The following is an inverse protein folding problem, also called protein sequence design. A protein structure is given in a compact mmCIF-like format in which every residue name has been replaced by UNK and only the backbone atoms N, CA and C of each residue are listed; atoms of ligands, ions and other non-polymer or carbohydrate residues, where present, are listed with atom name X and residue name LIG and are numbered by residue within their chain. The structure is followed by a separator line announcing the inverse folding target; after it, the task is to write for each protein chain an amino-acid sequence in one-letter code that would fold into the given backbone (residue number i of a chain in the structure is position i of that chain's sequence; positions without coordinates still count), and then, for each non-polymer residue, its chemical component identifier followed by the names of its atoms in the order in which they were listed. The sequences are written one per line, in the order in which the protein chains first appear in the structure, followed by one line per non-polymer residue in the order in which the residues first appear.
data_IF_218587804841
#
_entry.id   IF_218587804841
#
_cell.length_a   1.000
_cell.length_b   1.000
_cell.length_c   1.000
_cell.angle_alpha   90.00
_cell.angle_beta   90.00
_cell.angle_gamma   90.00
#
_symmetry.space_group_name_H-M   'P 1'
#
loop_
_entity.id
_entity.type
_entity.pdbx_description
1 polymer ?
#
# COMPACT_ATOMS: atom_id res chain seq x y z
N UNK A 1 -7.61 8.05 10.31
CA UNK A 1 -7.66 6.60 9.64
C UNK A 1 -6.40 6.04 10.55
N UNK A 2 -7.20 4.71 10.89
CA UNK A 2 -6.13 3.79 11.69
C UNK A 2 -5.26 2.82 11.11
N UNK A 3 -4.27 3.31 11.29
CA UNK A 3 -2.92 2.38 10.42
C UNK A 3 -2.56 1.20 11.36
N UNK A 4 -3.21 -0.35 10.46
CA UNK A 4 -2.97 -1.60 10.91
C UNK A 4 -2.05 -2.04 9.63
N UNK A 5 -1.60 -3.13 10.27
CA UNK A 5 -0.25 -3.81 9.06
C UNK A 5 -0.98 -3.81 7.49
N UNK A 6 -2.46 -4.25 8.31
CA UNK A 6 -3.29 -5.07 6.39
C UNK A 6 -3.31 -3.58 5.51
N UNK A 7 -3.43 -2.04 6.38
CA UNK A 7 -3.70 -0.87 5.21
C UNK A 7 -2.38 -0.42 5.12
N UNK A 8 -1.14 -0.51 6.07
CA UNK A 8 0.23 -0.24 5.23
C UNK A 8 0.32 -1.18 4.32
N UNK A 9 0.25 -2.30 4.72
CA UNK A 9 0.53 -3.49 3.15
C UNK A 9 -0.63 -3.14 1.61
N UNK A 10 -1.54 -2.73 1.69
CA UNK A 10 -2.49 -2.39 0.80
C UNK A 10 -1.78 -0.98 0.39
N UNK A 11 -1.52 0.19 0.91
CA UNK A 11 -0.48 1.40 0.72
C UNK A 11 0.69 1.17 0.48
N UNK A 12 1.80 0.37 0.81
CA UNK A 12 2.93 -0.10 -0.11
C UNK A 12 2.59 -0.68 -1.33
N UNK A 13 1.93 -1.28 -1.59
CA UNK A 13 1.48 -1.90 -3.45
C UNK A 13 1.01 -0.65 -3.91
N UNK A 14 0.58 -0.13 -3.99
CA UNK A 14 -0.06 1.66 -4.14
C UNK A 14 1.00 2.48 -4.04
N UNK A 15 1.91 2.87 -3.22
CA UNK A 15 2.52 3.71 -3.47
C UNK A 15 3.59 3.15 -4.53
N UNK A 16 4.24 1.96 -4.21
CA UNK A 16 5.03 1.28 -5.57
C UNK A 16 4.99 1.62 -6.79
N UNK A 17 3.52 1.33 -7.23
CA UNK A 17 3.41 2.01 -8.62
C UNK A 17 3.17 3.33 -8.81
N UNK A 18 2.96 4.14 -7.64
CA UNK A 18 2.35 5.34 -7.73
C UNK A 18 4.16 5.80 -8.28
N UNK A 19 5.23 5.27 -7.24
CA UNK A 19 6.73 6.05 -7.28
C UNK A 19 6.94 5.70 -8.90
N UNK A 20 6.74 4.71 -9.79
CA UNK A 20 6.98 3.99 -10.95
C UNK A 20 6.38 5.21 -12.01
N UNK A 21 5.36 5.46 -11.45
CA UNK A 21 4.31 6.23 -12.64
C UNK A 21 3.16 6.37 -11.75
N UNK A 22 2.64 8.27 -11.06
CA UNK A 22 1.61 8.40 -10.51
C UNK A 22 0.20 8.22 -11.12
N UNK A 23 0.46 8.09 -12.77
CA UNK A 23 -1.09 7.98 -13.62
C UNK A 23 -1.28 6.64 -13.54
N UNK A 24 -0.30 5.49 -13.17
CA UNK A 24 -0.91 4.31 -13.33
C UNK A 24 -1.47 3.78 -12.23
N UNK A 25 -2.56 3.08 -11.85
CA UNK A 25 -3.58 2.06 -11.14
C UNK A 25 -3.62 0.92 -11.30
N UNK A 26 -4.04 -0.02 -10.06
CA UNK A 26 -4.49 -1.12 -10.17
C UNK A 26 -5.39 -1.39 -9.69
N UNK A 27 -5.91 -2.60 -10.45
CA UNK A 27 -7.57 -3.13 -10.21
C UNK A 27 -7.33 -3.76 -8.90
N UNK A 28 -8.66 -3.89 -8.93
CA UNK A 28 -8.70 -4.80 -7.14
C UNK A 28 -8.01 -5.98 -6.45
N UNK A 29 -8.37 -7.09 -7.99
CA UNK A 29 -7.43 -8.53 -7.95
C UNK A 29 -6.28 -8.14 -7.64
N UNK A 30 -5.36 -7.22 -8.57
CA UNK A 30 -4.02 -6.90 -8.52
C UNK A 30 -4.04 -6.48 -7.54
N UNK A 31 -4.26 -5.81 -6.76
CA UNK A 31 -3.62 -5.33 -5.12
C UNK A 31 -4.19 -6.64 -4.32
N UNK A 32 -5.06 -7.55 -4.03
CA UNK A 32 -5.11 -8.69 -3.81
C UNK A 32 -3.53 -9.69 -3.77
N UNK A 33 -3.45 -9.84 -5.25
CA UNK A 33 -2.75 -10.71 -5.68
C UNK A 33 -0.78 -9.94 -4.74
N UNK A 34 -0.96 -8.49 -4.71
CA UNK A 34 0.31 -8.28 -4.29
C UNK A 34 0.49 -8.12 -3.08
N UNK A 35 -0.56 -8.04 -2.42
CA UNK A 35 -0.29 -8.17 -1.06
C UNK A 35 -0.23 -9.34 -0.28
N UNK A 36 -1.22 -10.31 -0.82
CA UNK A 36 -1.70 -11.74 -0.81
C UNK A 36 -2.68 -11.48 0.49
N UNK A 37 -3.78 -10.78 0.69
CA UNK A 37 -4.71 -10.45 1.20
C UNK A 37 -5.69 -10.58 0.46
N UNK A 38 -7.10 -11.49 1.49
CA UNK A 38 -8.30 -11.60 0.96
C UNK A 38 -8.96 -10.72 0.22
N UNK A 39 -9.70 -10.69 -0.45
CA UNK A 39 -10.96 -9.90 -0.88
C UNK A 39 -11.61 -9.13 -0.09
N UNK A 40 -12.25 -9.94 0.91
CA UNK A 40 -12.83 -9.66 2.33
C UNK A 40 -11.98 -8.43 3.37
N UNK A 41 -10.71 -8.60 3.33
CA UNK A 41 -9.50 -7.68 3.94
C UNK A 41 -9.48 -6.59 2.91
N UNK A 42 -9.41 -6.65 2.06
CA UNK A 42 -8.70 -5.82 0.73
C UNK A 42 -9.54 -4.46 0.71
N UNK A 43 -10.89 -4.93 0.48
CA UNK A 43 -12.24 -3.95 -0.77
C UNK A 43 -12.46 -3.06 0.69
N UNK A 44 -12.63 -3.22 1.84
CA UNK A 44 -13.46 -2.46 3.01
C UNK A 44 -11.90 -1.44 2.99
N UNK A 45 -10.98 -2.01 3.30
CA UNK A 45 -9.45 -0.53 3.06
C UNK A 45 -9.73 0.27 1.83
N UNK A 46 -9.53 -0.34 0.57
CA UNK A 46 -9.79 0.37 -0.11
C UNK A 46 -10.64 1.69 0.03
N UNK A 47 -12.05 1.11 0.09
CA UNK A 47 -13.51 1.68 0.49
C UNK A 47 -13.32 3.13 1.66
N UNK A 48 -12.51 2.63 2.55
CA UNK A 48 -12.12 3.10 3.59
C UNK A 48 -11.06 4.57 3.04
N UNK A 49 -9.61 4.07 2.28
CA UNK A 49 -9.02 5.08 1.66
C UNK A 49 -9.70 5.71 0.33
N UNK A 50 -10.54 5.67 -0.07
CA UNK A 50 -11.87 6.58 -0.90
C UNK A 50 -12.38 7.53 -0.15
N UNK A 51 -12.96 6.53 0.78
CA UNK A 51 -13.72 7.93 1.69
C UNK A 51 -12.98 8.80 2.44
N UNK A 52 -11.53 8.90 2.72
CA UNK A 52 -10.59 9.25 3.15
C UNK A 52 -9.79 10.42 2.01
N UNK A 53 -10.23 10.27 1.05
CA UNK A 53 -9.34 11.06 -0.02
C UNK A 53 -7.92 10.51 -0.45
N UNK A 54 -7.56 9.34 -0.17
CA UNK A 54 -6.54 9.25 -0.01
C UNK A 54 -6.25 8.04 -1.66
N UNK A 55 -7.41 7.76 -2.05
CA UNK A 55 -7.34 7.09 -3.11
C UNK A 55 -8.87 7.96 -4.31
N UNK A 56 -8.47 7.63 -5.23
CA UNK A 56 -9.72 8.00 -6.69
C UNK A 56 -9.83 6.54 -7.25
N UNK A 57 -10.98 6.07 -7.80
CA UNK A 57 -11.07 5.04 -8.77
C UNK A 57 -11.60 5.45 -9.91
N UNK A 58 -11.68 4.66 -10.59
CA UNK A 58 -12.31 4.53 -11.79
C UNK A 58 -12.54 3.21 -12.84
N UNK A 59 -13.80 2.94 -13.09
CA UNK A 59 -14.59 2.23 -13.65
C UNK A 59 -13.56 1.76 -15.37
N UNK A 60 -13.03 0.92 -15.64
CA UNK A 60 -12.83 0.37 -17.03
C UNK A 60 -13.51 0.96 -18.06
N UNK A 61 -13.45 1.47 -19.11
CA UNK A 61 -14.11 1.82 -20.28
C UNK A 61 -14.35 0.26 -21.01
N UNK A 62 -14.49 -0.51 -20.71
CA UNK A 62 -14.74 -1.37 -22.65
C UNK A 62 -16.68 -2.08 -22.06
N UNK A 63 -16.69 -3.12 -23.16
CA UNK A 63 -17.79 -4.07 -23.35
C UNK A 63 -17.36 -4.73 -22.26
N UNK A 64 -18.54 -5.43 -21.22
CA UNK A 64 -17.92 -6.81 -20.42
C UNK A 64 -18.09 -7.79 -21.45
N UNK A 65 -19.33 -7.64 -22.74
CA UNK A 65 -20.01 -8.95 -23.75
C UNK A 65 -18.28 -9.04 -24.38
N UNK A 66 -17.92 -8.29 -25.02
CA UNK A 66 -16.19 -8.23 -26.02
C UNK A 66 -15.31 -8.90 -24.95
N UNK A 67 -15.60 -8.17 -23.92
CA UNK A 67 -14.02 -8.70 -22.91
C UNK A 67 -14.05 -9.62 -22.42
N UNK A 68 -15.56 -10.53 -22.24
CA UNK A 68 -15.85 -11.55 -22.05
C UNK A 68 -15.85 -11.57 -20.45
N UNK A 69 -15.54 -10.53 -19.58
CA UNK A 69 -15.62 -10.52 -18.01
C UNK A 69 -15.74 -9.16 -17.86
N UNK A 70 -16.36 -9.36 -16.70
CA UNK A 70 -16.81 -8.04 -15.65
C UNK A 70 -16.07 -6.89 -15.74
N UNK A 71 -16.42 -5.85 -15.69
CA UNK A 71 -15.27 -4.40 -16.03
C UNK A 71 -14.37 -4.07 -14.93
N UNK A 72 -13.46 -3.82 -14.80
CA UNK A 72 -12.51 -3.43 -13.47
C UNK A 72 -12.63 -2.32 -12.70
N UNK A 73 -12.34 -2.39 -11.92
CA UNK A 73 -12.60 -0.98 -11.24
C UNK A 73 -10.96 -1.10 -10.71
N UNK A 74 -10.30 0.61 -11.30
CA UNK A 74 -8.76 0.92 -11.14
C UNK A 74 -8.93 2.03 -10.18
N UNK A 75 -7.72 1.57 -8.91
CA UNK A 75 -7.33 2.67 -7.71
C UNK A 75 -6.35 3.28 -8.20
N UNK A 76 -6.16 4.43 -7.86
CA UNK A 76 -4.96 4.96 -7.68
C UNK A 76 -4.79 6.02 -6.72
N UNK A 77 -3.59 6.28 -5.75
CA UNK A 77 -3.39 6.99 -4.99
C UNK A 77 -4.13 8.87 -5.71
N UNK A 78 -4.07 9.58 -4.55
CA UNK A 78 -3.86 10.74 -4.79
C UNK A 78 -2.81 11.50 -4.27
N UNK A 79 -2.09 13.08 -4.45
CA UNK A 79 -1.55 13.27 -4.19
C UNK A 79 -1.04 13.37 -2.96
N UNK A 80 -2.57 13.53 -1.82
CA UNK A 80 -2.68 13.63 -0.58
C UNK A 80 -2.17 11.81 0.13
N UNK A 81 -2.98 11.01 -0.66
CA UNK A 81 -2.46 9.41 -0.30
C UNK A 81 -1.40 8.85 -0.38
N UNK A 82 -0.33 9.47 -1.21
CA UNK A 82 0.65 9.41 -1.16
C UNK A 82 1.71 9.78 -0.28
N UNK A 83 1.32 11.06 -0.18
CA UNK A 83 2.01 12.12 1.05
C UNK A 83 1.73 10.49 2.68
N UNK A 84 0.41 10.47 2.55
CA UNK A 84 0.18 9.57 3.86
C UNK A 84 0.76 8.16 3.93
N UNK A 85 0.72 7.85 2.91
CA UNK A 85 1.76 6.42 2.63
C UNK A 85 3.00 6.56 3.22
N UNK A 86 3.40 7.17 2.72
CA UNK A 86 4.86 7.59 2.66
C UNK A 86 5.32 7.92 4.25
N UNK A 87 4.86 8.90 4.67
CA UNK A 87 4.86 8.97 6.02
C UNK A 87 4.50 8.00 7.20
N UNK A 88 3.37 7.14 6.57
CA UNK A 88 3.01 5.80 7.32
C UNK A 88 4.07 4.69 7.55
N UNK A 89 4.91 4.54 6.53
CA UNK A 89 5.90 3.61 6.03
C UNK A 89 7.12 4.22 6.69
N UNK A 90 7.22 5.10 6.61
CA UNK A 90 8.29 6.08 6.97
C UNK A 90 8.29 5.93 9.27
N UNK A 91 7.20 6.05 9.42
CA UNK A 91 7.31 5.85 10.63
C UNK A 91 7.16 4.88 11.43
N UNK A 92 6.87 3.70 10.61
CA UNK A 92 7.28 2.16 11.09
C UNK A 92 9.00 1.58 10.59
N UNK A 93 9.15 2.35 9.65
CA UNK A 93 10.66 1.78 9.84
C UNK A 93 11.63 2.66 10.70
N UNK A 94 11.46 4.04 11.24
CA UNK A 94 12.21 4.64 12.43
C UNK A 94 11.46 3.74 13.82
N UNK A 95 10.78 3.12 13.86
CA UNK A 95 10.53 2.67 15.17
C UNK A 95 10.86 1.23 15.19
N UNK A 96 11.28 0.69 14.13
CA UNK A 96 11.31 -0.41 13.60
C UNK A 96 12.97 -0.38 14.21
N UNK A 97 13.74 0.69 13.59
CA UNK A 97 14.92 1.04 13.79
C UNK A 97 15.79 0.93 15.11
N UNK A 98 14.67 2.10 15.74
CA UNK A 98 15.05 2.37 17.23
C UNK A 98 14.80 1.20 18.17
N UNK A 99 13.53 0.38 17.69
CA UNK A 99 13.51 -1.36 18.18
C UNK A 99 15.01 -2.03 18.34
N UNK A 100 15.49 -1.97 17.24
CA UNK A 100 16.98 -2.50 16.35
C UNK A 100 17.69 -2.15 17.46
N UNK A 101 18.40 -0.88 16.92
CA UNK A 101 18.78 -0.66 18.00
C UNK A 101 19.18 -0.76 19.43
N UNK A 102 18.16 -0.32 20.00
CA UNK A 102 18.11 -0.41 21.12
C UNK A 102 18.52 -1.88 21.67
N UNK A 103 17.92 -3.02 21.12
CA UNK A 103 18.30 -4.12 21.68
C UNK A 103 20.22 -4.66 21.31
N UNK A 104 19.89 -3.68 19.84
CA UNK A 104 21.55 -3.82 19.84
C UNK A 104 22.73 -3.85 20.34
N UNK A 105 22.29 -2.16 21.31
CA UNK A 105 22.69 -2.03 22.05
C UNK A 105 23.79 -2.48 23.44
N UNK A 106 23.17 -3.82 23.64
CA UNK A 106 23.67 -4.83 24.45
C UNK A 106 24.66 -6.20 24.07
N UNK A 107 24.71 -6.37 22.56
CA UNK A 107 24.88 -7.46 21.55
C UNK A 107 25.87 -6.84 20.93
N UNK A 108 26.18 -5.81 20.24
CA UNK A 108 27.24 -5.44 19.36
C UNK A 108 27.54 -6.48 17.96
N UNK A 109 27.07 -6.51 17.30
CA UNK A 109 27.49 -7.00 16.32
C UNK A 109 27.89 -6.32 15.29
N UNK A 110 27.56 -6.67 14.38
CA UNK A 110 27.57 -6.12 14.58
C UNK A 110 27.33 -6.16 13.37
N UNK A 111 27.58 -6.02 13.31
CA UNK A 111 27.16 -5.46 12.37
C UNK A 111 27.00 -5.02 12.09
N UNK A 112 27.12 -5.47 11.92
CA UNK A 112 26.33 -4.54 11.69
C UNK A 112 26.62 -4.10 11.64
N UNK A 113 26.72 -4.16 11.18
CA UNK A 113 26.49 -3.24 10.87
C UNK A 113 26.09 -3.41 9.84
N UNK A 114 26.38 -2.87 9.60
CA UNK A 114 25.35 -3.09 9.48
C UNK A 114 25.27 -2.80 9.62
N UNK A 115 24.53 -2.60 9.27
CA UNK A 115 24.38 -2.38 9.51
C UNK A 115 23.46 -1.65 9.42
N UNK A 116 23.29 -1.57 9.32
CA UNK A 116 22.82 -0.97 9.84
C UNK A 116 22.81 -0.96 9.76
#
# INVERSE_FOLDING_TARGET
MRMTTTVRQVLTALLQVWDDDPAAALYGLEITARTELLPGTTYPILQRLLDHGWLTDEWEDVDPHKAARPRRRYYRLTDDGAAAARKALQEVSARSGARVFARGRGIRTTATPEPA
#
